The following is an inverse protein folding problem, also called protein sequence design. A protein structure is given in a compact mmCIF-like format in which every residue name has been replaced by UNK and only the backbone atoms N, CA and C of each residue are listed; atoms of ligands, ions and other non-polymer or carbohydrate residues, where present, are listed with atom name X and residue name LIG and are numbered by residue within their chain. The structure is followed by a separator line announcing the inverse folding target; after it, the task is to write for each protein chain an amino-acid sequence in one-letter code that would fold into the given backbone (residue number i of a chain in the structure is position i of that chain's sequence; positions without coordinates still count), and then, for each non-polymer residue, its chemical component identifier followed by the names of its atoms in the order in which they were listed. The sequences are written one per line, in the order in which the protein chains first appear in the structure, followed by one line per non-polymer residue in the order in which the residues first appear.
data_IF_837804023978
#
_entry.id   IF_837804023978
#
_cell.length_a   1.000
_cell.length_b   1.000
_cell.length_c   1.000
_cell.angle_alpha   90.00
_cell.angle_beta   90.00
_cell.angle_gamma   90.00
#
_symmetry.space_group_name_H-M   'P 1'
#
loop_
_entity.id
_entity.type
_entity.pdbx_description
1 polymer ?
#
# COMPACT_ATOMS: atom_id res chain seq x y z
N UNK A 1 63.47 16.48 -27.84
CA UNK A 1 61.89 15.92 -27.67
C UNK A 1 61.08 16.86 -26.97
N UNK A 2 59.85 17.20 -27.33
CA UNK A 2 59.26 17.93 -26.39
C UNK A 2 57.80 17.32 -26.75
N UNK A 3 57.15 16.71 -26.59
CA UNK A 3 55.52 16.46 -26.29
C UNK A 3 55.44 15.62 -25.07
N UNK A 4 55.25 16.44 -23.86
CA UNK A 4 54.83 16.52 -22.68
C UNK A 4 54.08 16.80 -21.69
N UNK A 5 52.92 17.36 -22.51
CA UNK A 5 51.96 17.86 -21.51
C UNK A 5 50.71 17.57 -22.40
N UNK A 6 49.91 17.16 -21.39
CA UNK A 6 48.46 16.28 -22.06
C UNK A 6 47.30 17.62 -22.04
N UNK A 7 46.68 18.05 -23.36
CA UNK A 7 46.04 18.94 -22.82
C UNK A 7 44.42 18.83 -21.95
N UNK A 8 44.40 19.86 -21.75
CA UNK A 8 43.55 20.13 -20.63
C UNK A 8 42.01 19.71 -21.12
N UNK A 9 41.38 18.45 -20.96
CA UNK A 9 39.92 17.78 -21.86
C UNK A 9 38.74 18.83 -20.83
N UNK A 10 37.59 18.97 -22.02
CA UNK A 10 36.03 18.86 -20.44
C UNK A 10 36.54 18.54 -19.56
N UNK A 11 36.57 17.14 -19.23
CA UNK A 11 36.49 16.50 -18.25
C UNK A 11 37.95 17.29 -17.35
N UNK A 12 38.58 17.28 -17.50
CA UNK A 12 39.64 17.92 -16.62
C UNK A 12 38.70 19.61 -15.90
N UNK A 13 38.17 20.22 -16.56
CA UNK A 13 37.74 21.40 -16.65
C UNK A 13 36.59 20.83 -15.65
N UNK A 14 35.81 20.05 -15.53
CA UNK A 14 34.62 20.01 -14.67
C UNK A 14 34.83 19.55 -13.77
N UNK A 15 36.24 18.60 -13.61
CA UNK A 15 36.75 18.10 -12.16
C UNK A 15 37.55 19.32 -11.47
N UNK A 16 38.12 20.17 -11.69
CA UNK A 16 38.45 21.37 -11.39
C UNK A 16 37.49 22.10 -11.17
N UNK A 17 36.23 22.05 -11.96
CA UNK A 17 35.32 23.36 -11.10
C UNK A 17 34.70 22.15 -9.88
N UNK A 18 34.79 21.24 -9.99
CA UNK A 18 33.90 19.93 -8.69
C UNK A 18 34.72 20.18 -7.57
N UNK A 19 36.27 20.44 -7.56
CA UNK A 19 37.43 20.34 -6.68
C UNK A 19 37.80 21.81 -6.17
N UNK A 20 36.84 23.04 -7.14
CA UNK A 20 36.83 23.89 -6.63
C UNK A 20 35.83 24.33 -5.96
N UNK A 21 34.56 23.56 -5.81
CA UNK A 21 33.30 23.56 -5.18
C UNK A 21 34.02 22.52 -3.79
N UNK A 22 34.89 23.57 -3.12
CA UNK A 22 35.24 23.28 -1.70
C UNK A 22 34.32 23.19 -0.70
N UNK A 23 33.52 22.00 -0.33
CA UNK A 23 32.34 21.97 0.87
C UNK A 23 33.36 22.80 2.11
N UNK A 24 32.77 23.59 2.08
CA UNK A 24 32.78 24.09 3.69
C UNK A 24 32.43 23.20 4.67
N UNK A 25 33.58 22.96 4.89
CA UNK A 25 33.56 21.20 6.45
C UNK A 25 32.92 21.81 7.25
N UNK A 26 31.31 22.20 7.23
CA UNK A 26 29.76 22.69 7.92
C UNK A 26 30.17 21.87 9.67
N UNK A 27 30.17 22.62 10.22
CA UNK A 27 30.53 21.51 11.78
C UNK A 27 29.35 20.51 11.74
N UNK A 28 29.40 19.31 12.33
CA UNK A 28 28.36 17.85 12.16
C UNK A 28 27.01 18.49 12.48
N UNK A 29 26.89 19.28 13.85
CA UNK A 29 26.05 20.04 14.68
C UNK A 29 25.03 21.08 13.39
N UNK A 30 26.02 21.74 12.84
CA UNK A 30 24.84 22.61 11.79
C UNK A 30 24.54 21.81 10.87
N UNK A 31 25.38 20.64 10.19
CA UNK A 31 24.89 20.39 9.04
C UNK A 31 23.57 18.97 9.60
N UNK A 32 23.64 19.08 10.53
CA UNK A 32 22.37 17.86 11.33
C UNK A 32 20.95 19.07 11.59
N UNK A 33 21.40 19.79 12.17
CA UNK A 33 20.53 20.60 12.47
C UNK A 33 19.24 21.17 10.82
N UNK A 34 20.39 21.70 10.18
CA UNK A 34 20.19 22.11 8.45
C UNK A 34 18.88 21.10 8.21
N UNK A 35 19.46 19.90 7.98
CA UNK A 35 19.19 18.28 7.39
C UNK A 35 18.12 18.26 7.95
N UNK A 36 17.52 18.52 9.60
CA UNK A 36 16.20 18.27 10.22
C UNK A 36 15.63 19.07 9.65
N UNK A 37 15.72 20.34 9.87
CA UNK A 37 15.09 21.93 9.34
C UNK A 37 14.62 21.54 7.78
N UNK A 38 15.33 20.60 7.04
CA UNK A 38 14.87 21.01 5.55
C UNK A 38 14.16 19.67 5.96
N UNK A 39 13.92 18.23 6.35
CA UNK A 39 13.46 17.54 5.96
C UNK A 39 11.88 17.65 7.15
N UNK A 40 12.09 18.50 8.09
CA UNK A 40 10.64 18.68 8.82
C UNK A 40 9.20 18.88 7.76
N UNK A 41 9.54 20.18 7.00
CA UNK A 41 8.25 19.96 6.75
C UNK A 41 8.16 19.23 5.82
N UNK A 42 8.62 18.31 4.98
CA UNK A 42 7.99 17.31 3.94
C UNK A 42 7.56 15.97 5.27
N UNK A 43 8.15 15.85 5.63
CA UNK A 43 8.13 14.43 6.71
C UNK A 43 6.38 14.62 7.23
N UNK A 44 6.19 16.25 7.81
CA UNK A 44 4.59 16.95 8.39
C UNK A 44 3.83 16.84 7.18
N UNK A 45 3.98 16.82 5.71
CA UNK A 45 3.18 16.94 4.63
C UNK A 45 2.94 15.40 4.00
N UNK A 46 4.10 14.78 4.49
CA UNK A 46 4.03 13.02 4.22
C UNK A 46 2.84 12.39 5.42
N UNK A 47 2.89 13.11 6.65
CA UNK A 47 2.53 12.62 7.55
C UNK A 47 1.00 13.04 7.49
N UNK A 48 0.37 13.88 7.07
CA UNK A 48 -1.06 14.30 6.90
C UNK A 48 -1.46 14.04 5.98
N UNK A 49 -0.59 13.75 4.49
CA UNK A 49 -1.41 13.27 3.75
C UNK A 49 -1.45 11.10 3.82
N UNK A 50 -1.03 10.89 4.46
CA UNK A 50 -0.80 9.34 5.72
C UNK A 50 -1.84 9.63 6.43
N UNK A 51 -2.51 10.47 6.94
CA UNK A 51 -3.87 10.36 8.10
C UNK A 51 -4.68 10.42 7.24
N UNK A 52 -5.17 11.51 6.18
CA UNK A 52 -5.91 11.41 5.22
C UNK A 52 -6.34 10.19 4.54
N UNK A 53 -5.00 9.59 3.95
CA UNK A 53 -5.55 8.12 3.54
C UNK A 53 -5.88 7.28 4.00
N UNK A 54 -5.27 6.98 5.05
CA UNK A 54 -6.03 6.00 6.61
C UNK A 54 -7.44 6.06 6.78
N UNK A 55 -7.74 7.23 6.69
CA UNK A 55 -9.07 7.65 7.37
C UNK A 55 -10.62 7.37 6.29
N UNK A 56 -9.66 7.41 5.03
CA UNK A 56 -10.82 7.07 3.89
C UNK A 56 -10.44 5.95 3.49
N UNK A 57 -9.37 5.36 3.88
CA UNK A 57 -9.48 3.83 3.99
C UNK A 57 -10.54 3.38 4.80
N UNK A 58 -10.31 3.69 5.88
CA UNK A 58 -11.04 3.15 7.16
C UNK A 58 -12.92 3.63 6.51
N UNK A 59 -12.79 4.46 6.37
CA UNK A 59 -14.34 4.81 5.93
C UNK A 59 -14.95 3.70 4.92
N UNK A 60 -14.38 3.79 3.80
CA UNK A 60 -14.39 2.66 2.66
C UNK A 60 -14.56 1.20 2.79
N UNK A 61 -13.90 1.03 4.10
CA UNK A 61 -13.76 -0.32 4.45
C UNK A 61 -14.88 -0.56 5.00
N UNK A 62 -15.21 0.38 6.59
CA UNK A 62 -15.98 0.02 6.80
C UNK A 62 -17.65 0.06 6.45
N UNK A 63 -17.55 1.01 5.70
CA UNK A 63 -19.32 1.06 4.78
C UNK A 63 -19.30 0.18 3.78
N UNK A 64 -18.35 -0.59 3.71
CA UNK A 64 -18.39 -1.91 2.85
C UNK A 64 -18.24 -3.23 3.15
N UNK A 65 -17.95 -3.26 4.78
CA UNK A 65 -18.31 -4.37 5.27
C UNK A 65 -19.77 -4.38 6.22
N UNK A 66 -19.93 -5.73 6.06
CA UNK A 66 -21.28 -5.98 5.70
C UNK A 66 -21.13 -6.86 7.45
N UNK A 67 -21.93 -7.02 8.15
CA UNK A 67 -22.17 -8.01 9.62
C UNK A 67 -22.60 -9.24 8.85
N UNK A 68 -21.25 -9.74 8.80
CA UNK A 68 -21.30 -11.69 8.54
C UNK A 68 -21.41 -12.27 9.87
N UNK A 69 -22.56 -12.97 9.81
CA UNK A 69 -23.37 -13.82 11.29
C UNK A 69 -23.40 -15.37 10.45
N UNK A 70 -22.59 -16.44 11.11
CA UNK A 70 -22.96 -17.81 10.45
C UNK A 70 -23.69 -18.29 11.86
N UNK A 71 -24.85 -19.32 11.82
CA UNK A 71 -25.50 -19.59 12.80
C UNK A 71 -24.82 -21.25 12.89
N UNK A 72 -24.75 -21.89 14.30
CA UNK A 72 -24.61 -23.01 14.27
C UNK A 72 -24.99 -23.98 13.28
N UNK A 73 -24.72 -24.87 12.74
CA UNK A 73 -25.39 -26.19 11.65
C UNK A 73 -25.38 -25.55 10.20
N UNK A 74 -25.18 -23.72 10.50
CA UNK A 74 -24.61 -24.04 8.94
C UNK A 74 -23.11 -24.34 8.15
N UNK A 75 -22.91 -24.55 6.87
CA UNK A 75 -21.97 -25.00 6.19
C UNK A 75 -20.93 -24.01 5.85
N UNK A 76 -19.81 -23.69 5.82
CA UNK A 76 -19.12 -22.61 5.75
C UNK A 76 -17.61 -23.02 4.66
N UNK A 77 -17.09 -22.55 3.75
CA UNK A 77 -15.78 -22.61 3.16
C UNK A 77 -15.25 -21.94 4.28
N UNK A 78 -14.06 -22.96 4.03
CA UNK A 78 -12.11 -22.27 4.76
C UNK A 78 -11.41 -21.23 3.64
N UNK A 79 -11.18 -20.30 3.48
CA UNK A 79 -9.85 -20.12 2.95
C UNK A 79 -8.98 -20.13 3.72
N UNK A 80 -7.83 -20.91 2.63
CA UNK A 80 -6.35 -21.63 3.55
C UNK A 80 -5.56 -21.37 2.42
N UNK A 81 -4.35 -21.18 2.80
CA UNK A 81 -3.38 -21.01 1.15
C UNK A 81 -2.65 -22.55 0.95
N UNK A 82 -2.88 -22.19 -0.34
CA UNK A 82 -2.51 -23.87 -1.15
C UNK A 82 -0.56 -24.12 0.12
N UNK A 83 -0.91 -25.51 -0.11
CA UNK A 83 0.69 -26.66 0.41
C UNK A 83 1.98 -26.04 -1.32
N UNK A 84 0.81 -26.11 -1.89
CA UNK A 84 1.67 -25.56 -3.46
C UNK A 84 2.45 -24.12 -3.72
N UNK A 85 1.47 -23.40 -3.44
CA UNK A 85 1.95 -21.87 -3.41
C UNK A 85 1.68 -20.81 -2.14
N UNK A 86 2.24 -20.82 -1.59
CA UNK A 86 1.72 -19.84 -0.71
C UNK A 86 1.06 -18.13 -0.89
N UNK A 87 1.08 -17.89 -1.89
CA UNK A 87 0.77 -16.77 -2.53
C UNK A 87 -0.68 -17.40 -3.04
N UNK A 88 -1.24 -18.25 -3.07
CA UNK A 88 -2.73 -18.93 -3.45
C UNK A 88 -3.38 -19.35 -2.60
N UNK A 89 -4.88 -18.66 -1.87
CA UNK A 89 -5.70 -18.88 -1.13
C UNK A 89 -6.63 -19.68 -1.86
N UNK A 90 -6.94 -21.15 -1.48
CA UNK A 90 -7.84 -22.01 -2.29
C UNK A 90 -9.31 -21.81 -1.36
N UNK A 91 -10.24 -21.76 -1.25
CA UNK A 91 -11.47 -22.37 -0.24
C UNK A 91 -11.56 -23.76 -0.67
N UNK A 92 -12.03 -24.31 0.88
CA UNK A 92 -11.41 -25.85 0.96
C UNK A 92 -12.84 -26.36 1.54
N UNK A 93 -13.70 -27.25 1.41
CA UNK A 93 -14.77 -28.34 1.79
C UNK A 93 -15.80 -26.93 2.50
N UNK A 94 -16.97 -27.84 2.66
CA UNK A 94 -18.31 -27.33 3.08
C UNK A 94 -17.93 -27.85 4.37
N UNK A 95 -17.24 -27.12 5.79
CA UNK A 95 -17.30 -27.84 6.74
C UNK A 95 -18.23 -27.14 7.59
N UNK A 96 -18.94 -28.19 8.68
CA UNK A 96 -20.21 -27.53 9.70
C UNK A 96 -19.78 -26.90 10.48
N UNK A 97 -20.49 -25.76 10.89
CA UNK A 97 -20.22 -24.63 12.41
C UNK A 97 -20.79 -25.45 13.44
N UNK A 98 -19.70 -25.64 14.15
CA UNK A 98 -19.92 -26.72 15.79
C UNK A 98 -20.31 -25.42 16.40
N UNK A 99 -19.69 -24.39 16.63
CA UNK A 99 -20.12 -23.59 18.03
C UNK A 99 -19.53 -22.07 17.36
N UNK A 100 -20.30 -21.05 17.59
CA UNK A 100 -19.71 -20.19 17.40
C UNK A 100 -19.47 -19.75 18.97
N UNK A 101 -17.32 -19.50 18.98
CA UNK A 101 -17.10 -19.03 20.30
C UNK A 101 -17.42 -17.31 20.61
N UNK A 102 -17.25 -16.65 19.44
CA UNK A 102 -17.19 -14.92 19.94
C UNK A 102 -17.79 -14.99 18.72
N UNK A 103 -18.34 -13.42 18.30
CA UNK A 103 -18.93 -12.97 17.24
C UNK A 103 -18.40 -12.79 15.61
N UNK A 104 -16.62 -13.08 15.76
CA UNK A 104 -15.42 -13.22 15.05
C UNK A 104 -15.39 -14.41 15.15
N UNK A 105 -15.35 -15.59 15.95
CA UNK A 105 -14.41 -16.48 15.97
C UNK A 105 -15.81 -17.68 15.85
N UNK A 106 -15.41 -18.70 15.15
CA UNK A 106 -16.30 -19.94 14.76
C UNK A 106 -15.20 -21.08 15.13
N UNK A 107 -15.67 -22.21 15.71
CA UNK A 107 -15.63 -23.88 15.85
C UNK A 107 -16.16 -24.79 14.30
N UNK A 108 -14.82 -25.36 13.41
CA UNK A 108 -15.97 -26.17 12.43
C UNK A 108 -15.41 -27.43 12.63
N UNK A 109 -16.03 -28.61 11.94
CA UNK A 109 -15.91 -30.10 11.68
C UNK A 109 -14.84 -30.14 10.73
N UNK A 110 -13.63 -30.31 11.38
CA UNK A 110 -12.94 -30.42 10.01
C UNK A 110 -12.40 -31.88 9.43
N UNK A 111 -12.36 -32.45 8.47
CA UNK A 111 -12.16 -34.10 8.15
C UNK A 111 -10.77 -34.69 8.38
N UNK A 112 -10.35 -33.32 7.75
CA UNK A 112 -8.54 -33.35 7.63
C UNK A 112 -7.30 -32.71 8.68
N UNK A 113 -7.11 -33.34 10.02
CA UNK A 113 -6.02 -32.90 10.81
C UNK A 113 -6.39 -33.91 11.91
N UNK A 114 -5.17 -33.58 12.63
CA UNK A 114 -5.32 -34.22 14.32
C UNK A 114 -6.34 -33.55 15.04
N UNK A 115 -7.23 -33.51 15.19
CA UNK A 115 -8.48 -32.74 15.99
C UNK A 115 -9.34 -32.55 14.87
N UNK A 116 -10.82 -33.23 15.31
CA UNK A 116 -11.77 -33.20 14.77
C UNK A 116 -12.66 -31.85 14.47
N UNK A 117 -12.10 -30.77 14.99
CA UNK A 117 -12.89 -29.61 15.40
C UNK A 117 -11.46 -28.29 14.81
N UNK A 118 -12.28 -27.04 14.32
CA UNK A 118 -10.84 -26.32 14.05
C UNK A 118 -11.24 -25.09 14.17
N UNK A 119 -10.83 -23.89 14.42
CA UNK A 119 -11.03 -23.20 15.50
C UNK A 119 -10.75 -22.02 14.04
N UNK A 120 -11.96 -20.82 13.35
CA UNK A 120 -11.17 -20.06 12.57
C UNK A 120 -12.06 -18.90 12.84
N UNK A 121 -11.06 -17.58 12.37
CA UNK A 121 -12.00 -16.75 12.26
C UNK A 121 -13.10 -16.24 11.07
N UNK A 122 -14.03 -15.40 11.27
CA UNK A 122 -14.71 -15.08 9.84
C UNK A 122 -14.36 -14.37 8.89
N UNK A 123 -13.29 -13.92 8.99
CA UNK A 123 -12.57 -13.29 7.68
C UNK A 123 -12.24 -14.65 6.47
N UNK A 124 -11.92 -15.74 7.19
CA UNK A 124 -11.11 -16.73 6.69
C UNK A 124 -12.29 -17.52 6.39
N UNK A 125 -13.82 -17.57 6.75
CA UNK A 125 -14.98 -18.51 6.93
C UNK A 125 -15.88 -17.28 5.22
N UNK A 126 -16.20 -18.44 4.44
CA UNK A 126 -17.36 -18.07 3.44
C UNK A 126 -18.48 -18.82 3.58
N UNK A 127 -19.44 -18.31 4.31
CA UNK A 127 -20.89 -19.10 4.09
C UNK A 127 -20.85 -19.97 2.79
N UNK A 128 -21.21 -21.24 3.08
CA UNK A 128 -21.73 -22.41 2.02
C UNK A 128 -23.00 -21.63 1.68
N UNK A 129 -23.34 -21.73 0.07
CA UNK A 129 -24.77 -21.62 -0.90
C UNK A 129 -24.74 -22.89 -1.59
N UNK A 130 -25.76 -23.85 -1.04
CA UNK A 130 -25.97 -24.97 -1.41
C UNK A 130 -26.43 -25.09 -3.35
N UNK A 131 -25.47 -25.51 -4.23
CA UNK A 131 -25.78 -25.14 -6.01
C UNK A 131 -27.26 -25.72 -5.96
N UNK A 132 -27.65 -26.68 -5.45
CA UNK A 132 -28.89 -27.31 -5.68
C UNK A 132 -30.49 -26.13 -5.88
N UNK A 133 -29.68 -24.86 -4.56
CA UNK A 133 -31.55 -24.74 -4.01
C UNK A 133 -31.36 -22.86 -5.31
N UNK A 134 -30.25 -22.74 -6.53
CA UNK A 134 -30.92 -21.64 -6.82
C UNK A 134 -31.53 -21.61 -7.93
N UNK A 135 -32.61 -22.84 -7.82
CA UNK A 135 -33.43 -22.73 -8.95
C UNK A 135 -34.55 -21.50 -9.31
N UNK A 136 -34.68 -21.11 -7.85
CA UNK A 136 -35.79 -19.41 -8.07
C UNK A 136 -35.66 -18.90 -6.48
N UNK A 137 -34.76 -17.66 -7.51
CA UNK A 137 -35.11 -16.06 -6.54
C UNK A 137 -34.87 -14.99 -7.61
N UNK A 138 -35.66 -14.12 -7.67
CA UNK A 138 -35.46 -12.90 -8.33
C UNK A 138 -33.93 -12.48 -7.99
N UNK A 139 -33.43 -11.89 -9.09
CA UNK A 139 -31.75 -11.13 -8.86
C UNK A 139 -32.17 -9.74 -8.54
N UNK A 140 -32.61 -9.56 -8.00
CA UNK A 140 -32.57 -8.32 -6.88
C UNK A 140 -31.67 -8.37 -5.68
N UNK A 141 -30.67 -7.91 -5.41
CA UNK A 141 -29.63 -7.70 -4.88
C UNK A 141 -28.75 -8.76 -4.14
N UNK A 142 -28.51 -10.05 -5.21
CA UNK A 142 -27.19 -10.68 -4.72
C UNK A 142 -26.18 -9.94 -4.83
N UNK A 143 -25.38 -8.91 -4.45
CA UNK A 143 -23.58 -8.81 -5.07
C UNK A 143 -22.87 -9.67 -4.84
N UNK A 144 -22.63 -11.01 -5.45
CA UNK A 144 -21.93 -12.00 -5.16
C UNK A 144 -20.62 -11.57 -5.94
N UNK A 145 -19.63 -10.84 -5.01
CA UNK A 145 -18.29 -10.67 -6.06
C UNK A 145 -18.04 -10.73 -7.46
N UNK A 146 -18.46 -9.36 -7.62
CA UNK A 146 -18.08 -8.73 -8.78
C UNK A 146 -16.66 -8.31 -8.66
N UNK A 147 -15.05 -8.99 -8.90
CA UNK A 147 -14.08 -7.98 -8.49
C UNK A 147 -14.32 -6.93 -9.55
N UNK A 148 -14.79 -5.41 -9.32
CA UNK A 148 -14.29 -4.48 -10.09
C UNK A 148 -12.95 -4.36 -10.21
N UNK A 149 -12.35 -4.29 -11.07
CA UNK A 149 -10.79 -3.97 -10.98
C UNK A 149 -10.58 -2.73 -10.27
N UNK A 150 -9.48 -2.96 -9.18
CA UNK A 150 -8.78 -2.05 -8.42
C UNK A 150 -8.74 -0.39 -9.36
N UNK A 151 -9.37 0.34 -9.11
CA UNK A 151 -9.43 1.94 -9.94
C UNK A 151 -8.37 1.88 -8.99
N UNK A 152 -6.93 2.12 -9.77
CA UNK A 152 -5.76 2.85 -9.20
C UNK A 152 -6.26 3.98 -9.17
N UNK A 153 -6.52 4.43 -8.18
CA UNK A 153 -6.90 6.26 -8.25
C UNK A 153 -5.55 6.05 -8.20
N UNK A 154 -4.96 7.38 -8.88
CA UNK A 154 -3.55 8.17 -9.10
C UNK A 154 -3.97 8.78 -7.71
N UNK A 155 -2.35 8.63 -6.92
CA UNK A 155 -2.47 9.83 -6.17
C UNK A 155 -2.63 11.02 -6.99
N UNK A 156 -2.72 12.24 -6.71
CA UNK A 156 -2.78 13.68 -7.40
C UNK A 156 -0.99 13.56 -6.99
N UNK A 157 -0.26 13.25 -8.03
CA UNK A 157 0.70 13.87 -8.59
C UNK A 157 0.05 15.88 -8.36
N UNK A 158 0.43 16.34 -7.29
CA UNK A 158 0.42 17.48 -7.13
C UNK A 158 1.87 17.54 -8.17
N UNK A 159 1.86 18.14 -9.75
CA UNK A 159 2.90 18.60 -10.31
C UNK A 159 2.93 20.13 -10.31
N UNK A 160 3.58 20.38 -9.15
CA UNK A 160 3.77 21.93 -9.51
C UNK A 160 3.90 22.38 -10.36
N UNK A 161 3.40 23.39 -11.57
CA UNK A 161 3.51 23.79 -12.71
C UNK A 161 4.33 24.96 -12.56
N UNK A 162 5.86 25.01 -13.21
CA UNK A 162 6.52 25.82 -13.06
C UNK A 162 5.85 27.37 -12.88
N UNK A 163 6.30 28.39 -12.20
CA UNK A 163 6.45 29.87 -12.61
C UNK A 163 7.50 30.07 -13.21
N UNK A 164 7.44 30.56 -14.41
CA UNK A 164 8.19 31.02 -15.10
C UNK A 164 8.63 32.43 -14.66
N UNK A 165 9.80 32.76 -13.47
CA UNK A 165 9.96 33.97 -13.21
C UNK A 165 10.39 34.71 -14.35
N UNK A 166 9.95 35.39 -14.77
CA UNK A 166 10.03 36.72 -16.19
C UNK A 166 11.33 37.18 -15.12
N UNK A 167 12.74 37.14 -15.54
CA UNK A 167 13.75 37.94 -15.27
C UNK A 167 14.47 39.21 -16.38
N UNK A 168 13.04 39.76 -16.72
CA UNK A 168 13.68 41.03 -17.59
C UNK A 168 14.11 41.97 -16.12
N UNK A 169 15.58 41.65 -15.70
CA UNK A 169 16.17 42.86 -15.17
C UNK A 169 17.65 43.18 -15.73
N UNK A 170 17.57 44.40 -16.40
CA UNK A 170 18.56 45.02 -17.05
C UNK A 170 19.71 45.00 -16.75
N UNK A 171 21.08 44.76 -17.30
CA UNK A 171 22.13 45.14 -16.69
C UNK A 171 23.02 46.69 -16.49
N UNK A 172 22.68 46.91 -15.18
CA UNK A 172 23.11 48.54 -15.24
C UNK A 172 24.89 48.22 -14.85
N UNK A 173 25.33 48.27 -15.98
CA UNK A 173 26.93 48.81 -15.69
C UNK A 173 27.13 50.04 -14.92
N UNK A 174 28.61 49.99 -14.00
CA UNK A 174 29.23 51.42 -13.92
C UNK A 174 29.80 51.28 -12.61
N UNK A 175 30.71 51.20 -12.18
CA UNK A 175 32.04 51.96 -13.13
C UNK A 175 33.30 51.26 -12.47
#
# INVERSE_FOLDING_TARGET
MLFGRQPRTLLDMLAEQWEETKEEVKDLLTYTRDLRENLHPVWEEAHTALREAQTKQKQIYDARSAVRTLAVGDKALVLLTSTENKLLARCQGPFDVIAQINPTIYRLATPQGTGREQIYHINLLKKWLDPHRWAFRPLHRLRCYRRHPISHTPYPRTVQSGQTVDQSRSYRVLP
#
